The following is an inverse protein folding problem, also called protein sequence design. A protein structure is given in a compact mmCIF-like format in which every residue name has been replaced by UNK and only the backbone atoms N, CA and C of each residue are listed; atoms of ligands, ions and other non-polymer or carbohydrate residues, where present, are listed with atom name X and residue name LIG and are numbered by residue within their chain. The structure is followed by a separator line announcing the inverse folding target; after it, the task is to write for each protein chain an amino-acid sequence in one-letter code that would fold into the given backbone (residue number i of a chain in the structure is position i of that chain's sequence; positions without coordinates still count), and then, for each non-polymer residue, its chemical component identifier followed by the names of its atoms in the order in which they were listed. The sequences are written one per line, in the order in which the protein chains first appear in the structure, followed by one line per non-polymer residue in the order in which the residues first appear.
data_IF_263220641427
#
_entry.id   IF_263220641427
#
_cell.length_a   1.000
_cell.length_b   1.000
_cell.length_c   1.000
_cell.angle_alpha   90.00
_cell.angle_beta   90.00
_cell.angle_gamma   90.00
#
_symmetry.space_group_name_H-M   'P 1'
#
loop_
_entity.id
_entity.type
_entity.pdbx_description
1 polymer ?
#
# COMPACT_ATOMS: atom_id res chain seq x y z
N UNK A 1 8.25 16.12 22.61
CA UNK A 1 9.79 15.07 22.00
C UNK A 1 8.91 13.76 21.76
N UNK A 2 9.65 12.96 20.62
CA UNK A 2 9.24 11.88 20.30
C UNK A 2 10.84 11.20 20.87
N UNK A 3 10.24 10.09 21.67
CA UNK A 3 11.18 9.16 22.67
C UNK A 3 11.68 8.38 21.29
N UNK A 4 13.01 8.47 21.06
CA UNK A 4 13.76 7.52 19.63
C UNK A 4 12.97 5.97 19.74
N UNK A 5 12.93 5.40 20.48
CA UNK A 5 12.40 3.80 20.92
C UNK A 5 12.00 3.62 19.42
N UNK A 6 12.24 1.83 18.77
CA UNK A 6 12.07 1.33 17.83
C UNK A 6 10.52 1.54 17.84
N UNK A 7 9.53 2.02 17.42
CA UNK A 7 8.09 2.12 17.48
C UNK A 7 7.75 1.36 16.14
N UNK A 8 6.80 0.53 16.13
CA UNK A 8 6.87 0.04 14.54
C UNK A 8 5.08 -0.49 14.70
N UNK A 9 4.40 0.26 15.32
CA UNK A 9 3.06 0.39 14.62
C UNK A 9 2.43 1.23 13.91
N UNK A 10 1.05 0.21 13.75
CA UNK A 10 -0.01 1.35 13.12
C UNK A 10 -0.82 1.30 14.35
N UNK A 11 -2.38 2.05 14.18
CA UNK A 11 -3.04 2.24 15.04
C UNK A 11 -4.48 1.11 15.09
N UNK A 12 -3.97 0.36 13.66
CA UNK A 12 -4.35 -1.08 14.18
C UNK A 12 -3.37 -2.32 13.50
N UNK A 13 -3.47 -3.18 14.07
CA UNK A 13 -2.19 -4.26 14.15
C UNK A 13 -2.68 -5.26 13.72
N UNK A 14 -2.67 -6.29 12.91
CA UNK A 14 -3.48 -7.75 12.40
C UNK A 14 -2.27 -8.41 12.39
N UNK A 15 -2.27 -9.70 12.93
CA UNK A 15 -1.81 -11.09 13.32
C UNK A 15 -2.26 -12.57 12.32
N UNK A 16 -3.94 -12.01 12.33
CA UNK A 16 -4.50 -13.12 12.09
C UNK A 16 -5.49 -12.36 10.88
N UNK A 17 -6.72 -13.47 10.92
CA UNK A 17 -7.97 -12.88 9.90
C UNK A 17 -8.51 -12.11 10.06
N UNK A 18 -8.28 -10.99 9.79
CA UNK A 18 -9.27 -9.67 9.96
C UNK A 18 -9.97 -8.83 8.45
N UNK A 19 -11.01 -8.78 8.86
CA UNK A 19 -12.11 -8.13 7.79
C UNK A 19 -11.83 -6.58 8.17
N UNK A 20 -12.48 -6.03 7.31
CA UNK A 20 -12.43 -4.40 7.29
C UNK A 20 -13.62 -4.22 6.73
N UNK A 21 -14.79 -3.65 6.89
CA UNK A 21 -15.73 -2.98 6.43
C UNK A 21 -16.97 -1.59 6.91
N UNK A 22 -15.42 -0.74 6.93
CA UNK A 22 -15.66 0.54 8.00
C UNK A 22 -14.92 1.91 7.01
N UNK A 23 -15.16 3.00 7.96
CA UNK A 23 -14.41 4.12 7.63
C UNK A 23 -13.34 3.95 8.56
N UNK A 24 -12.16 4.21 7.99
CA UNK A 24 -10.85 4.73 9.00
C UNK A 24 -10.08 5.81 8.54
N UNK A 25 -10.26 6.78 8.90
CA UNK A 25 -9.10 8.08 8.80
C UNK A 25 -8.80 8.78 9.62
N UNK A 26 -8.06 9.60 9.13
CA UNK A 26 -7.05 10.87 10.29
C UNK A 26 -6.11 9.95 11.47
N UNK A 27 -5.79 8.86 11.17
CA UNK A 27 -4.70 8.19 11.29
C UNK A 27 -3.43 8.16 11.42
N UNK A 28 -2.52 7.73 12.06
CA UNK A 28 -1.30 8.21 12.22
C UNK A 28 -0.21 6.96 13.11
N UNK A 29 0.48 6.27 11.98
CA UNK A 29 1.17 5.21 12.53
C UNK A 29 2.75 5.34 12.21
N UNK A 30 3.70 4.55 12.21
CA UNK A 30 5.10 4.24 12.17
C UNK A 30 4.83 3.38 10.49
N UNK A 31 4.94 2.40 10.73
CA UNK A 31 4.42 1.49 9.45
C UNK A 31 3.03 1.47 9.33
N UNK A 32 2.55 1.79 8.17
CA UNK A 32 1.14 1.70 8.29
C UNK A 32 -0.10 2.90 8.66
N UNK A 33 -0.20 3.90 7.90
CA UNK A 33 -0.91 5.02 8.91
C UNK A 33 -2.01 4.56 9.72
N UNK A 34 -2.91 3.79 9.24
CA UNK A 34 -3.66 2.89 9.75
C UNK A 34 -3.73 1.61 10.15
N UNK A 35 -3.39 0.99 9.50
CA UNK A 35 -2.98 -0.73 9.56
C UNK A 35 -2.09 -1.37 9.35
N UNK A 36 -1.11 -1.93 10.11
CA UNK A 36 0.16 -2.71 9.79
C UNK A 36 -0.55 -4.54 10.04
N UNK A 37 -0.65 -5.08 8.88
CA UNK A 37 -0.59 -6.32 8.92
C UNK A 37 0.37 -7.54 8.83
N UNK A 38 0.55 -7.95 9.47
CA UNK A 38 1.85 -8.86 9.87
C UNK A 38 1.29 -10.59 10.18
N UNK A 39 1.64 -11.16 8.66
CA UNK A 39 1.63 -12.81 9.33
C UNK A 39 -0.27 -13.18 9.09
N UNK A 40 -1.10 -12.38 9.30
CA UNK A 40 -2.33 -12.30 9.02
C UNK A 40 -3.17 -12.44 7.38
N UNK A 41 -4.16 -12.73 7.36
CA UNK A 41 -5.00 -12.18 6.17
C UNK A 41 -5.99 -11.28 6.41
N UNK A 42 -5.82 -10.17 5.63
CA UNK A 42 -6.23 -8.44 6.22
C UNK A 42 -6.83 -8.57 4.77
N UNK A 43 -8.18 -8.79 5.01
CA UNK A 43 -9.66 -8.22 3.85
C UNK A 43 -10.09 -6.90 4.49
N UNK A 44 -9.79 -5.89 2.74
CA UNK A 44 -10.67 -4.64 2.94
C UNK A 44 -11.45 -4.76 1.74
N UNK A 45 -12.64 -4.37 2.50
CA UNK A 45 -13.93 -4.64 1.18
C UNK A 45 -15.19 -4.16 1.51
N UNK A 46 -16.06 -3.98 0.21
CA UNK A 46 -17.69 -3.10 0.28
C UNK A 46 -17.12 -1.89 0.34
N UNK A 47 -18.00 -0.35 1.01
CA UNK A 47 -17.72 0.41 0.58
C UNK A 47 -16.83 1.35 1.98
N UNK A 48 -15.74 0.13 1.86
CA UNK A 48 -14.54 0.70 3.04
C UNK A 48 -14.05 2.09 2.50
N UNK A 49 -13.63 2.64 3.10
CA UNK A 49 -12.65 4.09 3.28
C UNK A 49 -11.60 4.37 4.35
N UNK A 50 -10.55 4.29 3.29
CA UNK A 50 -9.23 4.73 4.73
C UNK A 50 -8.71 6.21 4.10
N UNK A 51 -8.33 6.88 4.99
CA UNK A 51 -8.03 8.35 4.23
C UNK A 51 -7.51 9.16 5.26
N UNK A 52 -6.93 10.07 4.54
CA UNK A 52 -6.31 11.25 5.73
C UNK A 52 -5.10 10.57 6.39
N UNK A 53 -4.40 9.31 6.28
CA UNK A 53 -3.76 8.77 6.96
C UNK A 53 -2.30 8.74 6.90
N UNK A 54 -1.72 8.86 7.89
CA UNK A 54 0.06 9.20 7.82
C UNK A 54 0.65 7.88 8.72
N UNK A 55 1.65 7.88 7.42
CA UNK A 55 3.05 6.54 7.60
C UNK A 55 4.45 7.79 7.80
N UNK A 56 4.77 7.61 9.24
CA UNK A 56 6.82 7.75 9.47
C UNK A 56 7.51 7.24 8.53
N UNK A 57 6.81 6.06 7.98
CA UNK A 57 7.93 5.06 7.03
C UNK A 57 7.39 5.29 5.64
N UNK A 58 6.51 3.61 5.95
CA UNK A 58 6.07 3.09 4.57
C UNK A 58 4.45 2.76 4.70
N UNK A 59 3.52 2.84 3.72
CA UNK A 59 2.49 2.62 3.71
C UNK A 59 1.58 3.60 4.41
N UNK A 60 1.12 4.86 3.81
CA UNK A 60 0.39 5.96 4.56
C UNK A 60 -1.30 5.36 4.76
N UNK A 61 -1.29 4.29 4.26
CA UNK A 61 -2.85 3.97 4.66
C UNK A 61 -2.35 2.20 5.41
N UNK A 62 -1.63 1.50 4.86
CA UNK A 62 -1.74 -0.32 4.87
C UNK A 62 -0.40 -0.23 4.60
N UNK A 63 0.14 -1.28 5.42
CA UNK A 63 1.63 -1.95 6.13
C UNK A 63 1.39 -3.06 5.49
N UNK A 64 1.73 -4.04 4.91
CA UNK A 64 2.01 -5.52 4.09
C UNK A 64 2.89 -6.22 4.49
N UNK A 65 3.27 -7.02 5.28
CA UNK A 65 4.59 -7.69 5.80
C UNK A 65 4.84 -9.49 6.41
N UNK A 66 5.92 -9.65 6.17
CA UNK A 66 5.70 -11.12 6.82
C UNK A 66 4.90 -12.31 6.78
N UNK A 67 4.93 -12.33 5.37
CA UNK A 67 4.02 -13.42 4.68
C UNK A 67 2.47 -13.14 4.98
N UNK A 68 2.56 -11.66 5.10
CA UNK A 68 0.85 -11.11 5.51
C UNK A 68 0.36 -11.26 3.76
N UNK A 69 -1.18 -11.53 3.94
CA UNK A 69 -2.03 -11.65 2.52
C UNK A 69 -2.71 -10.36 2.82
N UNK A 70 -3.07 -9.65 2.08
CA UNK A 70 -3.89 -8.15 1.92
C UNK A 70 -4.49 -8.47 0.49
N UNK A 71 -6.13 -8.17 0.65
CA UNK A 71 -6.96 -8.33 -0.48
C UNK A 71 -7.88 -7.14 0.13
N UNK A 72 -8.12 -5.91 -1.27
CA UNK A 72 -8.92 -5.31 -1.51
C UNK A 72 -10.44 -4.89 -2.52
N UNK A 73 -11.17 -5.15 -2.37
CA UNK A 73 -11.85 -4.61 -3.24
C UNK A 73 -13.27 -4.07 -2.63
N UNK A 74 -13.94 -3.30 -3.67
CA UNK A 74 -14.60 -2.25 -3.66
C UNK A 74 -14.74 -1.05 -2.73
N UNK A 75 -13.31 -0.87 -2.17
CA UNK A 75 -12.92 0.21 -1.08
C UNK A 75 -12.48 1.48 -2.22
N UNK A 76 -12.27 2.70 -1.00
CA UNK A 76 -11.36 3.39 -1.52
C UNK A 76 -10.32 3.82 -0.24
N UNK A 77 -9.15 4.44 -0.77
CA UNK A 77 -8.18 4.61 -0.04
C UNK A 77 -7.44 6.04 -0.96
N UNK A 78 -7.88 7.38 0.47
CA UNK A 78 -7.23 8.32 -0.35
C UNK A 78 -6.61 9.46 0.66
N UNK A 79 -6.00 10.46 -0.04
CA UNK A 79 -5.28 11.41 0.82
C UNK A 79 -4.09 10.56 1.98
N UNK A 80 -3.81 9.65 1.31
CA UNK A 80 -2.95 8.93 2.41
C UNK A 80 -1.34 9.50 2.27
N UNK A 81 -0.56 9.88 3.30
CA UNK A 81 0.79 10.13 2.76
C UNK A 81 2.05 9.20 3.51
N UNK A 82 2.71 8.59 2.82
CA UNK A 82 4.30 7.73 3.51
C UNK A 82 5.16 9.06 3.19
N UNK A 83 5.86 8.83 4.11
CA UNK A 83 7.22 9.83 4.29
C UNK A 83 8.94 9.11 3.26
N UNK A 84 8.55 7.69 3.11
CA UNK A 84 9.07 6.88 2.79
C UNK A 84 8.51 6.28 1.43
N UNK A 85 8.36 4.92 1.66
CA UNK A 85 7.54 4.45 0.48
C UNK A 85 6.14 3.91 0.56
N UNK A 86 5.48 3.95 -0.54
CA UNK A 86 3.95 3.33 -0.42
C UNK A 86 2.25 3.99 0.06
N UNK A 87 2.46 5.36 -0.97
CA UNK A 87 1.71 6.48 -0.16
C UNK A 87 0.35 6.25 0.27
N UNK A 88 -0.34 5.04 -0.44
CA UNK A 88 -1.53 4.26 0.06
C UNK A 88 -0.70 2.97 1.18
N UNK A 89 -0.09 2.21 -0.27
CA UNK A 89 0.02 0.35 0.43
C UNK A 89 1.76 0.09 0.38
N UNK A 90 2.03 -0.42 1.30
CA UNK A 90 3.65 -0.73 1.22
C UNK A 90 3.36 -2.42 1.63
N UNK A 91 3.43 -3.16 0.11
CA UNK A 91 3.96 -4.87 0.65
C UNK A 91 5.17 -5.33 0.33
N UNK A 92 5.95 -5.85 1.37
CA UNK A 92 7.20 -6.32 1.37
C UNK A 92 6.79 -7.42 2.00
N UNK A 93 8.24 -8.33 1.42
CA UNK A 93 8.60 -9.73 2.19
C UNK A 93 8.05 -10.38 1.46
N UNK A 94 9.39 -11.90 1.09
CA UNK A 94 8.82 -13.27 0.31
C UNK A 94 7.57 -13.88 1.04
N UNK A 95 6.66 -14.37 0.33
CA UNK A 95 5.73 -14.92 1.01
C UNK A 95 4.42 -14.09 1.12
N UNK A 96 4.48 -12.54 1.07
CA UNK A 96 3.31 -11.42 1.18
C UNK A 96 2.95 -11.28 0.19
N UNK A 97 1.72 -10.82 0.07
CA UNK A 97 0.77 -11.02 -1.24
C UNK A 97 -0.27 -9.41 -0.95
N UNK A 98 -0.63 -9.01 -2.04
CA UNK A 98 -0.86 -7.82 -2.19
C UNK A 98 -2.03 -8.46 -3.18
N UNK A 99 -3.40 -7.86 -3.51
CA UNK A 99 -4.54 -8.47 -4.04
C UNK A 99 -5.67 -6.87 -4.60
N UNK A 100 -5.45 -6.39 -4.99
CA UNK A 100 -6.36 -5.48 -5.56
C UNK A 100 -7.22 -5.43 -6.46
N UNK A 101 -8.26 -6.31 -6.71
CA UNK A 101 -9.88 -6.75 -7.06
C UNK A 101 -10.67 -5.60 -7.82
N UNK A 102 -10.84 -4.18 -7.08
CA UNK A 102 -11.81 -3.65 -7.71
C UNK A 102 -11.30 -2.01 -6.22
N UNK A 103 -12.14 -0.80 -6.47
CA UNK A 103 -12.41 0.07 -6.06
C UNK A 103 -10.91 1.13 -6.30
N UNK A 104 -10.76 2.26 -5.70
CA UNK A 104 -10.03 3.20 -6.00
C UNK A 104 -8.89 3.84 -4.66
N UNK A 105 -7.69 4.21 -5.53
CA UNK A 105 -6.60 4.93 -4.96
C UNK A 105 -6.09 5.51 -5.56
N UNK A 106 -6.44 6.85 -4.98
CA UNK A 106 -5.99 8.37 -5.79
C UNK A 106 -5.40 9.04 -4.35
N UNK A 107 -4.55 10.52 -4.76
CA UNK A 107 -4.44 11.83 -4.36
C UNK A 107 -3.85 10.99 -2.89
N UNK A 108 -2.82 9.94 -3.50
CA UNK A 108 -2.05 9.42 -2.11
C UNK A 108 -0.06 9.65 -2.47
N UNK A 109 0.59 9.78 -1.72
CA UNK A 109 1.24 10.82 -1.92
C UNK A 109 2.33 9.97 -0.94
N UNK A 110 3.92 9.74 -1.33
CA UNK A 110 5.47 8.91 -0.90
C UNK A 110 6.33 9.91 -1.16
N UNK A 111 6.92 10.24 -0.10
CA UNK A 111 8.12 11.24 -0.61
C UNK A 111 9.42 10.52 -1.29
N UNK A 112 9.23 9.11 -1.33
CA UNK A 112 10.53 8.21 -2.19
C UNK A 112 9.82 7.13 -3.11
N UNK A 113 9.04 6.49 -3.27
CA UNK A 113 8.59 5.58 -4.22
C UNK A 113 7.48 5.16 -3.89
N UNK A 114 6.77 4.75 -4.97
CA UNK A 114 5.06 4.36 -5.25
C UNK A 114 4.54 5.17 -4.69
N UNK A 115 3.58 6.38 -5.14
CA UNK A 115 2.78 7.22 -4.76
C UNK A 115 1.46 6.47 -4.30
N UNK A 116 1.05 5.71 -4.81
CA UNK A 116 0.15 4.59 -4.41
C UNK A 116 0.69 3.19 -3.75
N UNK A 117 0.99 2.23 -4.71
CA UNK A 117 1.01 0.89 -4.20
C UNK A 117 2.73 0.69 -4.52
N UNK A 118 3.59 0.12 -3.37
CA UNK A 118 4.48 -0.15 -3.09
C UNK A 118 4.46 -1.97 -3.02
N UNK A 119 5.52 -2.36 -3.93
CA UNK A 119 5.69 -4.05 -4.04
C UNK A 119 6.97 -4.02 -3.74
N UNK A 120 7.63 -5.24 -3.07
CA UNK A 120 8.97 -5.24 -3.38
C UNK A 120 9.02 -6.85 -2.20
N UNK A 121 10.73 -6.72 -2.03
CA UNK A 121 11.74 -7.79 -1.07
C UNK A 121 11.12 -9.43 -1.41
N UNK A 122 10.31 -9.62 -2.87
CA UNK A 122 10.05 -10.92 -2.60
C UNK A 122 8.75 -10.79 -2.85
N UNK A 123 7.91 -10.00 -2.74
CA UNK A 123 6.15 -10.03 -2.26
C UNK A 123 5.37 -9.77 -3.61
N UNK A 124 4.73 -10.16 -3.60
CA UNK A 124 3.60 -10.50 -4.79
C UNK A 124 2.97 -9.36 -5.04
N UNK A 125 2.28 -8.61 -6.12
CA UNK A 125 0.98 -7.92 -6.16
C UNK A 125 0.53 -8.52 -7.17
N UNK A 126 -0.91 -8.30 -7.55
CA UNK A 126 -1.89 -8.42 -8.62
C UNK A 126 -3.12 -7.46 -8.28
N UNK A 127 -3.46 -7.14 -9.70
CA UNK A 127 -4.05 -5.70 -9.82
C UNK A 127 -4.81 -6.01 -11.26
N UNK A 128 -6.10 -6.18 -10.06
CA UNK A 128 -7.66 -6.44 -11.03
C UNK A 128 -7.58 -8.17 -11.21
N UNK A 129 -8.87 -8.44 -11.66
CA UNK A 129 -9.69 -9.82 -11.96
C UNK A 129 -9.39 -9.84 -13.34
N UNK A 130 -10.04 -11.06 -13.83
CA UNK A 130 -10.86 -10.73 -15.15
C UNK A 130 -12.04 -10.17 -15.68
N UNK A 131 -13.13 -9.57 -14.31
CA UNK A 131 -13.83 -9.12 -14.33
C UNK A 131 -14.01 -7.73 -13.77
N UNK A 132 -12.85 -7.07 -13.38
CA UNK A 132 -12.93 -6.18 -12.56
C UNK A 132 -11.48 -5.71 -11.96
N UNK A 133 -11.39 -4.31 -12.00
CA UNK A 133 -10.15 -4.01 -11.30
C UNK A 133 -10.05 -2.44 -11.25
N UNK A 134 -8.71 -1.63 -10.25
CA UNK A 134 -9.05 -1.00 -9.69
C UNK A 134 -8.64 0.13 -10.13
N UNK A 135 -9.03 1.66 -9.86
CA UNK A 135 -8.52 2.53 -10.66
C UNK A 135 -7.63 3.03 -9.72
N UNK A 136 -6.50 3.64 -10.09
CA UNK A 136 -5.53 4.02 -9.32
C UNK A 136 -4.90 5.40 -10.11
N UNK A 137 -5.26 6.57 -9.63
CA UNK A 137 -5.16 8.01 -10.31
C UNK A 137 -4.47 8.89 -9.21
N UNK A 138 -3.90 9.76 -9.98
CA UNK A 138 -3.75 11.20 -9.20
C UNK A 138 -2.86 10.80 -8.02
N UNK A 139 -1.96 10.00 -7.72
CA UNK A 139 -1.38 9.55 -6.58
C UNK A 139 0.13 10.58 -7.30
N UNK A 140 1.01 10.36 -6.05
CA UNK A 140 2.07 11.51 -6.40
C UNK A 140 3.80 10.72 -5.49
N UNK A 141 4.73 10.40 -6.22
CA UNK A 141 6.24 10.10 -5.67
C UNK A 141 6.79 11.24 -5.86
N UNK A 142 7.57 11.50 -4.61
CA UNK A 142 8.96 12.27 -4.58
C UNK A 142 10.53 11.68 -5.73
N UNK A 143 10.35 10.49 -5.81
CA UNK A 143 10.71 9.18 -6.14
C UNK A 143 10.35 8.70 -7.55
N UNK A 144 10.41 7.26 -7.98
CA UNK A 144 10.08 6.49 -8.22
C UNK A 144 8.64 5.56 -8.25
N UNK A 145 7.96 5.54 -9.87
CA UNK A 145 6.80 5.56 -9.50
C UNK A 145 5.96 6.28 -8.84
N UNK A 146 4.86 7.02 -9.66
CA UNK A 146 3.51 8.01 -9.38
C UNK A 146 2.56 7.40 -8.81
N UNK A 147 2.00 6.23 -9.18
CA UNK A 147 1.12 5.26 -9.22
C UNK A 147 1.37 3.71 -8.39
N UNK A 148 2.30 3.16 -9.46
CA UNK A 148 2.71 1.96 -8.74
C UNK A 148 4.11 1.70 -9.02
N UNK A 149 5.03 0.81 -7.86
CA UNK A 149 6.23 0.25 -8.20
C UNK A 149 6.25 -0.64 -7.57
N UNK A 150 6.80 -1.55 -8.24
CA UNK A 150 7.30 -2.88 -7.90
C UNK A 150 9.02 -2.82 -7.81
N UNK A 151 9.62 -3.38 -7.31
CA UNK A 151 10.90 -3.08 -6.80
C UNK A 151 11.41 -4.58 -7.28
N UNK A 152 12.47 -4.56 -7.92
CA UNK A 152 13.47 -5.30 -8.66
C UNK A 152 14.43 -5.42 -7.47
N UNK A 153 14.82 -6.99 -7.21
CA UNK A 153 15.74 -7.06 -6.31
C UNK A 153 17.62 -6.72 -7.05
N UNK A 154 17.98 -6.46 -6.16
CA UNK A 154 19.38 -6.34 -6.21
C UNK A 154 20.15 -7.12 -5.36
N UNK A 155 21.32 -8.00 -5.79
CA UNK A 155 21.62 -9.03 -5.19
C UNK A 155 21.24 -10.41 -4.28
N UNK A 156 20.89 -10.56 -3.17
CA UNK A 156 20.26 -11.20 -2.41
C UNK A 156 18.93 -11.24 -2.17
N UNK A 157 18.32 -9.85 -2.59
CA UNK A 157 16.92 -9.50 -2.44
C UNK A 157 16.19 -9.98 -3.45
N UNK A 158 15.34 -10.70 -3.40
CA UNK A 158 14.35 -11.16 -3.98
C UNK A 158 13.61 -10.24 -4.61
N UNK A 159 13.35 -9.91 -5.83
CA UNK A 159 12.25 -8.42 -6.12
C UNK A 159 10.90 -8.77 -5.98
N UNK A 160 9.82 -7.93 -6.21
CA UNK A 160 8.59 -8.25 -6.08
C UNK A 160 8.27 -8.73 -7.29
N UNK A 161 6.95 -9.73 -7.36
CA UNK A 161 6.67 -9.76 -8.45
C UNK A 161 4.98 -8.75 -8.93
N UNK A 162 5.01 -8.23 -9.98
CA UNK A 162 3.40 -7.47 -10.27
C UNK A 162 2.67 -8.04 -11.57
N UNK A 163 1.54 -8.55 -11.37
CA UNK A 163 0.97 -9.07 -12.59
C UNK A 163 -0.34 -7.53 -12.59
N UNK A 164 -0.67 -6.90 -13.87
CA UNK A 164 -1.19 -6.24 -14.07
C UNK A 164 -2.62 -7.12 -15.31
N UNK A 165 -3.97 -7.50 -14.23
CA UNK A 165 -4.90 -8.24 -15.15
C UNK A 165 -5.97 -6.95 -15.71
N UNK A 166 -6.44 -6.20 -14.93
CA UNK A 166 -7.62 -5.16 -15.25
C UNK A 166 -7.44 -4.01 -14.49
N UNK A 167 -7.70 -2.82 -14.77
CA UNK A 167 -7.72 -1.41 -14.35
C UNK A 167 -7.40 -0.63 -14.83
N UNK A 168 -7.19 0.78 -14.18
CA UNK A 168 -6.64 1.62 -14.71
C UNK A 168 -5.97 2.51 -14.35
N UNK A 169 -4.57 2.80 -14.82
CA UNK A 169 -3.42 3.60 -13.88
C UNK A 169 -3.22 4.79 -14.82
N UNK A 170 -3.79 5.84 -14.17
CA UNK A 170 -3.58 7.38 -15.12
C UNK A 170 -3.49 8.48 -13.89
N UNK A 171 -2.86 9.45 -14.59
CA UNK A 171 -2.70 11.10 -14.00
C UNK A 171 -2.00 10.77 -12.76
N UNK A 172 -1.20 9.70 -12.77
CA UNK A 172 0.20 9.62 -11.31
C UNK A 172 1.18 10.57 -11.49
N UNK A 173 1.76 11.00 -10.71
CA UNK A 173 3.01 11.58 -11.29
C UNK A 173 4.39 11.17 -10.26
N UNK A 174 5.24 11.22 -10.78
CA UNK A 174 7.14 10.84 -10.32
C UNK A 174 7.59 11.53 -10.16
N UNK A 175 8.43 12.33 -9.26
CA UNK A 175 9.57 13.14 -9.16
C UNK A 175 10.99 13.16 -10.08
N UNK A 176 10.86 11.29 -9.92
CA UNK A 176 12.47 10.71 -10.97
C UNK A 176 12.22 9.67 -11.92
N UNK A 177 11.36 8.89 -12.13
CA UNK A 177 10.70 8.15 -12.90
C UNK A 177 9.60 7.15 -13.02
N UNK A 178 9.00 6.94 -13.91
CA UNK A 178 8.01 6.60 -14.30
C UNK A 178 6.75 7.24 -13.47
N UNK A 179 5.74 8.23 -14.07
CA UNK A 179 4.65 8.96 -13.08
C UNK A 179 3.63 8.25 -13.88
#
# INVERSE_FOLDING_TARGET
TFNNEKKSGAPIMTYGDTQINCEIGRCKGYNGGAIKNIKGTLKVYGDTKIHDCVSVTEGGAIHNSQKGTLSIEDSEIWNCEALEEGGAIFSKDADSSCVIYSGKIHNNKSCESAGAVFSGYGATLVIGRSTSGPEIFENTSGGSGGGVRCNGGTGSDAGGITTFIRGTITNNTSGKHGG
#
